data_IF_488749985395
#
_entry.id   IF_488749985395
#
_cell.length_a   1.000
_cell.length_b   1.000
_cell.length_c   1.000
_cell.angle_alpha   90.00
_cell.angle_beta   90.00
_cell.angle_gamma   90.00
#
_symmetry.space_group_name_H-M   'P 1'
#
loop_
_entity.id
_entity.type
_entity.pdbx_description
1 polymer ?
#
# COMPACT_ATOMS: atom_id res chain seq x y z
N UNK A 1 -18.05 -23.93 -6.79
CA UNK A 1 -17.84 -25.02 -6.96
C UNK A 1 -16.53 -26.26 -6.84
N UNK A 2 -15.26 -25.34 -6.58
CA UNK A 2 -14.35 -26.54 -6.49
C UNK A 2 -14.08 -26.67 -5.10
N UNK A 3 -14.83 -25.96 -4.21
CA UNK A 3 -15.12 -26.22 -2.68
C UNK A 3 -15.68 -27.68 -2.65
N UNK A 4 -16.84 -28.07 -3.33
CA UNK A 4 -17.88 -29.00 -3.45
C UNK A 4 -17.51 -30.25 -4.22
N UNK A 5 -16.19 -29.63 -5.05
CA UNK A 5 -15.31 -30.74 -5.50
C UNK A 5 -14.79 -31.67 -5.15
N UNK A 6 -13.71 -30.88 -3.73
CA UNK A 6 -13.01 -31.40 -3.14
C UNK A 6 -13.93 -32.10 -1.98
N UNK A 7 -14.75 -31.84 -1.45
CA UNK A 7 -15.65 -32.59 -0.53
C UNK A 7 -16.04 -33.52 -0.84
N UNK A 8 -16.73 -33.43 -1.89
CA UNK A 8 -17.45 -35.15 -2.29
C UNK A 8 -17.18 -35.43 -3.28
N UNK A 9 -16.00 -35.04 -4.29
CA UNK A 9 -15.72 -36.32 -5.50
C UNK A 9 -14.16 -37.00 -5.40
N UNK A 10 -13.21 -35.40 -4.60
CA UNK A 10 -12.06 -35.77 -4.51
C UNK A 10 -11.34 -35.96 -3.37
N UNK A 11 -12.02 -36.40 -1.83
CA UNK A 11 -12.05 -36.81 -0.44
C UNK A 11 -10.69 -35.62 -0.07
N UNK A 12 -11.02 -34.71 -0.45
CA UNK A 12 -9.48 -33.60 0.35
C UNK A 12 -10.17 -33.48 1.66
N UNK A 13 -9.23 -33.91 2.73
CA UNK A 13 -9.61 -33.96 3.95
C UNK A 13 -9.86 -32.85 4.56
N UNK A 14 -8.53 -31.55 4.33
CA UNK A 14 -8.78 -30.52 4.44
C UNK A 14 -8.95 -29.25 3.86
N UNK A 15 -9.95 -28.14 3.45
CA UNK A 15 -10.31 -27.01 2.36
C UNK A 15 -10.24 -25.95 3.44
N UNK A 16 -9.23 -25.12 3.37
CA UNK A 16 -9.44 -23.63 4.11
C UNK A 16 -9.47 -22.52 3.28
N UNK A 17 -10.72 -21.97 3.74
CA UNK A 17 -10.91 -20.72 3.12
C UNK A 17 -10.61 -19.21 3.73
N UNK A 18 -10.08 -18.22 3.14
CA UNK A 18 -10.16 -16.85 3.80
C UNK A 18 -10.38 -15.54 2.95
N UNK A 19 -10.48 -14.48 3.25
CA UNK A 19 -10.56 -13.30 2.59
C UNK A 19 -10.01 -12.16 3.24
N UNK A 20 -9.74 -11.10 2.36
CA UNK A 20 -9.48 -9.97 3.24
C UNK A 20 -9.58 -9.45 4.82
N UNK A 21 -11.21 -9.97 4.91
CA UNK A 21 -11.75 -9.83 5.97
C UNK A 21 -12.65 -11.00 6.23
N UNK A 22 -13.24 -12.13 7.42
CA UNK A 22 -13.77 -12.75 7.68
C UNK A 22 -14.91 -12.52 6.87
N UNK A 23 -15.99 -11.49 6.93
CA UNK A 23 -17.09 -11.37 6.74
C UNK A 23 -17.19 -11.92 4.87
N UNK A 24 -16.53 -11.23 4.59
CA UNK A 24 -16.62 -11.61 2.47
C UNK A 24 -16.39 -13.18 2.59
N UNK A 25 -15.48 -13.88 3.88
CA UNK A 25 -15.01 -15.60 3.54
C UNK A 25 -16.23 -16.21 3.86
N UNK A 26 -17.26 -15.68 4.44
CA UNK A 26 -18.74 -16.09 5.34
C UNK A 26 -19.85 -16.19 3.94
N UNK A 27 -19.65 -15.18 3.49
CA UNK A 27 -20.64 -14.99 2.07
C UNK A 27 -20.23 -16.63 1.18
N UNK A 28 -19.32 -16.72 0.28
CA UNK A 28 -18.61 -17.61 0.33
C UNK A 28 -19.33 -19.31 0.87
N UNK A 29 -18.71 -19.27 2.48
CA UNK A 29 -19.35 -20.12 3.14
C UNK A 29 -20.83 -20.33 2.88
N UNK A 30 -21.52 -19.22 3.13
CA UNK A 30 -23.16 -19.32 2.91
C UNK A 30 -23.63 -20.21 1.74
N UNK A 31 -23.08 -19.44 0.83
CA UNK A 31 -23.40 -20.30 -0.90
C UNK A 31 -22.89 -21.33 -0.64
N UNK A 32 -22.02 -22.06 0.05
CA UNK A 32 -21.94 -23.34 0.24
C UNK A 32 -22.58 -24.08 0.44
N UNK A 33 -22.93 -23.53 1.52
CA UNK A 33 -24.05 -24.66 2.91
C UNK A 33 -25.07 -24.36 2.42
N UNK A 34 -26.26 -23.19 1.64
CA UNK A 34 -26.97 -23.60 0.73
C UNK A 34 -27.50 -24.22 -0.13
N UNK A 35 -26.02 -23.86 -1.11
CA UNK A 35 -25.82 -25.43 -1.65
C UNK A 35 -25.84 -26.39 -1.35
N UNK A 36 -25.68 -27.11 -0.55
CA UNK A 36 -25.60 -28.30 0.27
C UNK A 36 -27.10 -28.72 0.79
N UNK A 37 -27.26 -27.57 1.64
CA UNK A 37 -28.88 -27.85 2.04
C UNK A 37 -30.03 -28.04 0.92
N UNK A 38 -29.87 -26.86 0.02
CA UNK A 38 -30.89 -27.23 -1.13
C UNK A 38 -30.87 -28.74 -1.95
N UNK A 39 -29.54 -29.38 -1.89
CA UNK A 39 -29.30 -30.63 -2.77
C UNK A 39 -29.30 -31.66 -1.51
N UNK A 40 -31.08 -32.58 -1.63
CA UNK A 40 -30.73 -33.53 -1.09
C UNK A 40 -29.44 -34.50 -1.29
N UNK A 41 -29.51 -35.22 -2.03
CA UNK A 41 -28.07 -35.80 -2.46
C UNK A 41 -26.79 -35.42 -1.49
N UNK A 42 -26.45 -34.07 -1.93
CA UNK A 42 -25.50 -33.97 -0.75
C UNK A 42 -25.43 -33.86 0.21
N UNK A 43 -26.65 -33.00 0.98
CA UNK A 43 -27.21 -32.78 2.35
C UNK A 43 -27.20 -34.62 3.12
N UNK A 44 -27.34 -35.66 2.34
CA UNK A 44 -26.99 -36.89 2.92
C UNK A 44 -25.85 -37.42 3.06
N UNK A 45 -24.79 -36.75 2.81
CA UNK A 45 -23.41 -37.27 2.53
C UNK A 45 -22.92 -35.85 4.11
N UNK A 46 -23.72 -35.25 4.48
CA UNK A 46 -23.17 -33.83 5.83
C UNK A 46 -23.47 -34.49 6.84
N UNK A 47 -22.52 -34.74 7.75
CA UNK A 47 -22.46 -34.86 9.39
C UNK A 47 -22.74 -33.28 9.78
N UNK A 48 -22.37 -32.40 9.52
CA UNK A 48 -22.82 -31.01 10.21
C UNK A 48 -22.77 -29.94 9.56
N UNK A 49 -23.01 -28.87 9.73
CA UNK A 49 -22.86 -27.57 9.53
C UNK A 49 -22.95 -27.06 9.88
N UNK A 50 -21.77 -26.15 11.02
CA UNK A 50 -21.74 -25.15 11.96
C UNK A 50 -21.67 -24.02 11.50
N UNK A 51 -22.52 -22.97 11.66
CA UNK A 51 -22.82 -21.82 11.42
C UNK A 51 -22.61 -20.52 12.55
N UNK A 52 -21.81 -20.79 13.29
CA UNK A 52 -21.69 -20.53 14.72
C UNK A 52 -20.42 -19.23 14.32
N UNK A 53 -20.60 -17.99 14.75
CA UNK A 53 -19.18 -17.26 14.73
C UNK A 53 -17.82 -17.46 15.11
N UNK A 54 -16.83 -17.23 13.96
CA UNK A 54 -15.52 -17.84 14.89
C UNK A 54 -16.01 -19.80 14.17
N UNK A 55 -16.50 -20.46 14.16
CA UNK A 55 -16.08 -22.26 14.16
C UNK A 55 -16.83 -22.19 12.84
N UNK A 56 -16.58 -21.64 11.83
CA UNK A 56 -17.80 -21.72 10.44
C UNK A 56 -17.21 -22.75 10.04
N UNK A 57 -17.67 -24.03 9.76
CA UNK A 57 -17.31 -25.46 9.52
C UNK A 57 -18.34 -26.65 8.96
N UNK A 58 -18.17 -27.07 7.94
CA UNK A 58 -18.90 -28.13 7.03
C UNK A 58 -18.17 -29.64 7.04
N UNK A 59 -18.72 -30.10 7.99
CA UNK A 59 -17.77 -31.57 7.82
C UNK A 59 -18.87 -32.53 7.27
N UNK A 60 -18.30 -33.42 6.27
CA UNK A 60 -18.76 -34.65 5.75
C UNK A 60 -18.68 -35.77 6.91
N UNK A 61 -19.48 -36.80 6.22
CA UNK A 61 -19.85 -38.42 7.13
C UNK A 61 -18.24 -39.27 6.76
N UNK A 62 -17.64 -38.56 5.46
CA UNK A 62 -16.47 -39.10 5.10
C UNK A 62 -15.34 -38.77 6.42
N UNK A 63 -15.59 -37.45 6.62
CA UNK A 63 -15.06 -36.87 7.65
C UNK A 63 -13.96 -35.49 7.30
N UNK A 64 -14.03 -35.48 5.84
CA UNK A 64 -13.88 -34.05 5.04
C UNK A 64 -14.20 -32.79 5.35
N UNK A 65 -13.75 -32.37 5.75
CA UNK A 65 -13.99 -30.10 6.15
C UNK A 65 -13.63 -29.18 5.40
N UNK A 66 -14.59 -28.54 5.05
CA UNK A 66 -14.27 -27.13 4.98
C UNK A 66 -14.60 -26.00 5.87
N UNK A 67 -13.67 -25.60 6.14
CA UNK A 67 -13.42 -24.28 7.16
C UNK A 67 -13.16 -23.31 7.04
N UNK A 68 -13.51 -22.05 7.41
CA UNK A 68 -13.42 -20.86 7.09
C UNK A 68 -12.30 -20.22 8.27
N UNK A 69 -11.27 -19.72 8.24
CA UNK A 69 -10.16 -19.34 8.59
C UNK A 69 -9.62 -17.49 8.93
N UNK A 70 -9.65 -17.30 9.85
CA UNK A 70 -9.06 -15.37 9.57
C UNK A 70 -7.41 -15.30 8.90
N UNK A 71 -7.51 -14.13 8.23
CA UNK A 71 -6.23 -14.07 7.58
C UNK A 71 -5.18 -13.63 8.54
N UNK A 72 -4.83 -14.60 9.59
CA UNK A 72 -4.02 -14.10 10.23
C UNK A 72 -2.99 -15.64 10.65
N UNK A 73 -2.08 -15.67 11.55
CA UNK A 73 -1.31 -16.80 11.97
C UNK A 73 -1.87 -18.03 12.79
N UNK A 74 -3.21 -17.63 12.77
CA UNK A 74 -4.27 -19.01 13.35
C UNK A 74 -4.27 -19.90 12.37
N UNK A 75 -3.64 -20.19 11.24
CA UNK A 75 -3.78 -21.48 10.83
C UNK A 75 -2.81 -22.50 10.25
N UNK A 76 -1.53 -21.78 11.58
CA UNK A 76 -0.48 -22.59 11.82
C UNK A 76 -1.04 -24.28 12.43
N UNK A 77 -0.31 -25.39 11.97
CA UNK A 77 -0.75 -26.42 12.76
C UNK A 77 -1.43 -27.42 11.78
N UNK A 78 -2.24 -27.08 10.89
CA UNK A 78 -3.25 -27.24 10.02
C UNK A 78 -2.09 -28.38 9.08
N UNK A 79 -3.25 -28.75 8.89
CA UNK A 79 -2.51 -29.48 7.20
C UNK A 79 -4.01 -29.50 6.49
N UNK A 80 -3.70 -28.72 5.46
CA UNK A 80 -4.88 -28.72 4.47
C UNK A 80 -4.82 -29.09 2.77
N UNK A 81 -5.60 -29.80 2.45
CA UNK A 81 -5.47 -30.07 0.78
C UNK A 81 -5.79 -29.11 0.21
N UNK A 82 -6.32 -27.96 0.38
CA UNK A 82 -6.94 -26.83 -0.11
C UNK A 82 -6.90 -25.72 0.45
N UNK A 83 -6.23 -24.35 -0.02
CA UNK A 83 -6.25 -23.23 0.79
C UNK A 83 -6.98 -22.28 -0.68
N UNK A 84 -7.94 -21.26 -0.01
CA UNK A 84 -8.70 -20.55 -1.25
C UNK A 84 -8.32 -19.18 -0.17
N UNK A 85 -7.84 -18.65 -1.06
CA UNK A 85 -7.35 -16.91 -0.46
C UNK A 85 -8.31 -16.34 -1.74
N UNK A 86 -9.27 -15.80 -1.51
CA UNK A 86 -10.56 -14.55 -1.83
C UNK A 86 -9.72 -13.32 -1.77
N UNK A 87 -10.21 -12.41 -3.05
CA UNK A 87 -9.56 -11.39 -2.62
C UNK A 87 -8.12 -10.58 -2.77
N UNK A 88 -7.58 -12.03 -3.01
CA UNK A 88 -5.87 -11.58 -2.74
C UNK A 88 -4.97 -10.65 -2.82
N UNK A 89 -5.69 -9.21 -3.89
CA UNK A 89 -4.96 -8.21 -3.56
C UNK A 89 -4.78 -7.52 -2.37
N UNK A 90 -5.93 -7.91 -1.46
CA UNK A 90 -5.99 -7.11 -0.36
C UNK A 90 -5.05 -7.89 0.97
N UNK A 91 -4.20 -9.02 0.23
CA UNK A 91 -3.32 -9.92 0.82
C UNK A 91 -1.95 -9.39 1.14
N UNK A 92 -1.74 -8.37 1.83
CA UNK A 92 -0.83 -7.25 2.23
C UNK A 92 0.34 -8.35 3.21
N UNK A 93 0.01 -8.57 4.08
CA UNK A 93 0.42 -9.35 4.96
C UNK A 93 1.13 -10.50 4.82
N UNK A 94 2.98 -10.45 4.39
CA UNK A 94 3.63 -11.67 3.68
C UNK A 94 2.92 -13.28 5.17
N UNK A 95 3.39 -12.88 5.99
CA UNK A 95 3.36 -13.82 7.14
C UNK A 95 2.13 -14.49 7.47
N UNK A 96 1.02 -13.87 7.18
CA UNK A 96 -0.48 -14.49 7.40
C UNK A 96 -0.57 -15.02 6.08
N UNK A 97 0.05 -15.04 5.09
CA UNK A 97 -0.31 -15.57 3.69
C UNK A 97 1.14 -16.72 3.48
N UNK A 98 2.02 -16.69 4.20
CA UNK A 98 3.19 -17.80 4.63
C UNK A 98 2.44 -18.96 5.52
N UNK A 99 1.54 -18.65 6.63
CA UNK A 99 0.94 -19.13 7.81
C UNK A 99 0.05 -20.40 6.88
N UNK A 100 -0.49 -19.66 6.06
CA UNK A 100 -1.46 -20.41 5.01
C UNK A 100 -0.96 -21.41 4.13
N UNK A 101 -0.26 -20.83 3.25
CA UNK A 101 0.63 -22.02 2.55
C UNK A 101 1.26 -23.09 2.88
N UNK A 102 1.80 -22.46 3.88
CA UNK A 102 2.89 -23.77 5.00
C UNK A 102 1.73 -24.98 5.95
N UNK A 103 0.23 -24.77 5.73
CA UNK A 103 -0.42 -25.59 5.67
C UNK A 103 -0.82 -26.51 4.90
N UNK A 104 0.31 -26.74 3.97
CA UNK A 104 -0.23 -27.68 2.79
C UNK A 104 0.92 -28.28 2.28
N UNK A 105 2.05 -28.15 3.31
CA UNK A 105 3.46 -28.94 3.00
C UNK A 105 3.31 -30.40 3.08
N UNK A 106 2.51 -31.10 4.72
CA UNK A 106 2.81 -31.76 4.87
C UNK A 106 1.03 -32.89 3.45
N UNK A 107 0.87 -32.42 2.80
CA UNK A 107 -0.33 -32.59 1.61
C UNK A 107 0.23 -33.26 0.36
N UNK A 108 0.27 -34.06 -0.35
CA UNK A 108 0.68 -34.54 -1.54
C UNK A 108 -0.49 -33.68 -2.56
N UNK A 109 -0.27 -33.50 -3.69
CA UNK A 109 -0.96 -32.55 -4.61
C UNK A 109 -1.86 -32.11 -3.79
N UNK A 110 -1.42 -30.94 -2.72
CA UNK A 110 -2.35 -29.92 -2.01
C UNK A 110 -2.54 -28.69 -3.40
N UNK A 111 -3.27 -27.87 -2.89
CA UNK A 111 -3.49 -27.06 -4.01
C UNK A 111 -3.74 -25.40 -3.15
N UNK A 112 -3.56 -24.50 -3.84
CA UNK A 112 -3.43 -22.63 -3.18
C UNK A 112 -4.11 -22.05 -4.14
N UNK A 113 -5.41 -21.73 -4.41
CA UNK A 113 -6.24 -20.86 -4.92
C UNK A 113 -6.31 -19.59 -4.71
N UNK A 114 -5.94 -18.46 -5.71
CA UNK A 114 -5.58 -17.29 -5.64
C UNK A 114 -7.03 -16.53 -6.23
N UNK A 115 -7.94 -16.13 -5.77
CA UNK A 115 -8.85 -15.33 -6.73
C UNK A 115 -8.49 -13.87 -6.21
N UNK A 116 -9.10 -13.08 -7.34
CA UNK A 116 -9.19 -11.51 -7.45
C UNK A 116 -9.39 -10.56 -8.32
N UNK A 117 -9.36 -9.52 -8.56
CA UNK A 117 -9.65 -8.67 -9.57
C UNK A 117 -7.82 -8.32 -9.46
N UNK A 118 -7.62 -7.21 -10.37
CA UNK A 118 -6.47 -6.55 -10.69
C UNK A 118 -5.70 -6.02 -9.15
N UNK A 119 -4.71 -5.96 -9.00
CA UNK A 119 -3.95 -5.54 -7.61
C UNK A 119 -3.25 -3.90 -8.21
N UNK A 120 -2.46 -3.79 -7.00
CA UNK A 120 -2.11 -2.29 -7.18
C UNK A 120 -0.53 -2.41 -6.92
N UNK A 121 -0.18 -0.86 -6.23
CA UNK A 121 1.19 -1.26 -5.85
C UNK A 121 1.43 -1.75 -4.38
N UNK A 122 0.08 -1.94 -3.33
CA UNK A 122 0.61 -2.41 -2.26
C UNK A 122 -0.06 -3.96 -2.60
N UNK A 123 -0.54 -4.44 -3.25
CA UNK A 123 -1.48 -5.82 -3.57
C UNK A 123 0.10 -6.71 -3.07
N UNK A 124 0.76 -6.98 -2.60
CA UNK A 124 2.34 -7.46 -2.59
C UNK A 124 2.22 -9.11 -2.65
N UNK A 125 1.22 -9.67 -1.96
CA UNK A 125 1.27 -11.33 -2.45
C UNK A 125 0.71 -11.45 -3.82
N UNK A 126 0.11 -10.53 -3.98
CA UNK A 126 -1.27 -10.71 -5.52
C UNK A 126 0.24 -10.43 -6.64
N UNK A 127 1.07 -9.21 -6.66
CA UNK A 127 1.73 -8.97 -7.64
C UNK A 127 3.22 -10.13 -7.56
N UNK A 128 3.43 -10.51 -6.42
CA UNK A 128 5.06 -11.59 -6.48
C UNK A 128 4.09 -12.65 -6.97
N UNK A 129 2.88 -13.12 -7.07
CA UNK A 129 2.44 -14.52 -7.70
C UNK A 129 2.32 -13.71 -9.29
N UNK A 130 1.86 -13.08 -9.78
CA UNK A 130 1.51 -12.95 -11.23
C UNK A 130 3.73 -12.60 -11.51
N UNK A 131 4.26 -11.89 -10.67
CA UNK A 131 5.35 -11.92 -11.47
C UNK A 131 5.94 -13.85 -11.13
N UNK A 132 5.92 -14.70 -11.09
CA UNK A 132 6.15 -15.78 -10.76
C UNK A 132 5.74 -16.05 -12.17
N UNK A 133 4.28 -16.00 -12.16
CA UNK A 133 3.74 -16.64 -13.06
C UNK A 133 3.98 -16.23 -14.52
N UNK A 134 4.46 -14.82 -14.73
CA UNK A 134 5.14 -14.46 -15.85
C UNK A 134 6.03 -14.55 -16.16
N UNK A 135 7.04 -15.13 -15.40
CA UNK A 135 8.45 -15.64 -15.26
C UNK A 135 8.31 -17.40 -15.55
N UNK A 136 6.96 -18.11 -15.12
CA UNK A 136 7.09 -19.45 -15.86
C UNK A 136 6.60 -19.81 -16.90
N UNK A 137 5.55 -18.59 -17.40
CA UNK A 137 5.37 -18.12 -18.91
C UNK A 137 6.07 -18.12 -20.06
N UNK A 138 7.12 -17.16 -19.57
CA UNK A 138 8.12 -16.57 -20.37
C UNK A 138 9.14 -17.83 -20.55
N UNK A 139 9.70 -18.85 -19.49
CA UNK A 139 9.94 -19.71 -19.77
C UNK A 139 9.57 -20.82 -19.38
N UNK A 140 8.97 -21.51 -20.27
CA UNK A 140 8.31 -23.13 -20.44
C UNK A 140 8.72 -24.10 -19.77
N UNK A 141 9.02 -24.70 -18.93
CA UNK A 141 9.34 -25.45 -18.64
C UNK A 141 10.31 -25.47 -16.92
N UNK A 142 10.15 -23.99 -16.66
CA UNK A 142 10.64 -23.31 -15.44
C UNK A 142 10.12 -23.64 -13.99
N UNK A 143 8.65 -24.07 -14.78
CA UNK A 143 8.13 -23.93 -13.13
C UNK A 143 6.47 -24.73 -14.14
N UNK A 144 6.22 -25.89 -13.36
CA UNK A 144 4.95 -26.95 -13.99
C UNK A 144 4.13 -26.39 -12.80
N UNK A 145 4.39 -26.14 -11.61
CA UNK A 145 3.57 -25.57 -10.14
C UNK A 145 2.40 -24.61 -10.48
N UNK A 146 3.28 -23.73 -10.71
CA UNK A 146 1.96 -22.50 -11.19
C UNK A 146 0.73 -22.68 -12.10
N UNK A 147 -0.33 -22.36 -12.11
CA UNK A 147 -1.45 -22.09 -13.12
C UNK A 147 -1.89 -20.55 -13.03
N UNK A 148 -2.11 -19.89 -14.22
CA UNK A 148 -2.31 -18.39 -14.29
C UNK A 148 -2.98 -18.19 -15.21
N UNK A 149 -4.80 -17.36 -14.68
CA UNK A 149 -5.82 -17.56 -15.82
C UNK A 149 -6.30 -16.00 -15.28
N UNK A 150 -6.17 -14.95 -16.29
CA UNK A 150 -5.93 -13.17 -16.24
C UNK A 150 -6.94 -12.69 -17.27
N UNK A 151 -8.03 -12.89 -16.95
CA UNK A 151 -9.01 -12.05 -17.80
C UNK A 151 -8.83 -10.48 -17.35
N UNK A 152 -8.24 -9.84 -18.02
CA UNK A 152 -7.91 -8.26 -18.42
C UNK A 152 -7.81 -7.53 -19.54
N UNK A 153 -8.59 -6.74 -19.77
CA UNK A 153 -8.41 -5.30 -20.95
C UNK A 153 -7.00 -5.55 -21.30
N UNK A 154 -6.71 -5.25 -22.70
CA UNK A 154 -6.07 -5.29 -23.21
C UNK A 154 -4.53 -3.86 -22.84
N UNK A 155 -3.37 -3.76 -22.25
CA UNK A 155 -2.41 -2.65 -22.40
C UNK A 155 -3.16 -1.36 -23.54
N UNK A 156 -3.62 -0.11 -22.62
CA UNK A 156 -3.99 0.97 -23.69
C UNK A 156 -5.70 1.01 -24.06
N UNK A 157 -6.54 -0.30 -23.64
CA UNK A 157 -7.88 -0.13 -23.76
C UNK A 157 -8.84 1.01 -23.28
N UNK A 158 -9.71 1.47 -24.30
CA UNK A 158 -10.10 2.29 -23.77
C UNK A 158 -11.15 2.44 -23.25
N UNK A 159 -11.38 3.22 -22.22
CA UNK A 159 -12.57 2.74 -20.82
C UNK A 159 -13.72 2.76 -21.51
N UNK A 160 -14.35 3.42 -22.52
CA UNK A 160 -15.88 4.23 -23.52
C UNK A 160 -15.88 2.63 -23.86
N UNK A 161 -15.49 1.73 -24.30
CA UNK A 161 -15.12 0.92 -25.30
C UNK A 161 -15.79 -0.17 -24.97
N UNK A 162 -16.86 -0.58 -25.38
CA UNK A 162 -17.45 -2.10 -24.83
C UNK A 162 -16.79 -3.62 -25.36
N UNK A 163 -15.81 -2.79 -26.34
CA UNK A 163 -15.27 -4.54 -27.25
C UNK A 163 -13.84 -4.55 -25.60
N UNK A 164 -13.66 -3.85 -24.86
CA UNK A 164 -12.56 -3.56 -23.50
C UNK A 164 -13.06 -4.17 -22.59
N UNK A 165 -14.34 -4.20 -22.24
CA UNK A 165 -15.45 -4.84 -21.27
C UNK A 165 -15.32 -6.69 -21.33
N UNK A 166 -15.38 -6.46 -22.35
CA UNK A 166 -15.53 -8.32 -22.76
C UNK A 166 -14.27 -8.95 -22.56
N UNK A 167 -13.07 -8.41 -22.49
CA UNK A 167 -12.16 -8.92 -22.06
C UNK A 167 -11.56 -9.66 -20.78
N UNK A 168 -12.00 -8.72 -19.65
CA UNK A 168 -12.03 -8.91 -17.98
C UNK A 168 -13.61 -9.43 -18.01
N UNK A 169 -14.31 -8.84 -18.48
CA UNK A 169 -15.75 -9.69 -18.10
C UNK A 169 -16.29 -11.22 -18.77
N UNK A 170 -15.60 -11.63 -19.22
CA UNK A 170 -16.43 -13.37 -19.52
C UNK A 170 -17.57 -13.76 -19.65
N UNK A 171 -18.27 -12.82 -17.87
CA UNK A 171 -19.86 -13.24 -17.80
C UNK A 171 -20.74 -11.98 -18.38
N UNK A 172 -19.95 -11.23 -19.29
CA UNK A 172 -20.85 -10.09 -19.42
C UNK A 172 -22.19 -10.70 -20.42
N UNK A 173 -23.28 -9.98 -20.55
CA UNK A 173 -24.49 -10.32 -21.27
C UNK A 173 -24.63 -11.42 -20.51
N UNK A 174 -24.78 -12.09 -19.81
CA UNK A 174 -25.16 -12.98 -19.27
C UNK A 174 -25.17 -12.83 -17.56
N UNK A 175 -24.21 -12.81 -16.70
CA UNK A 175 -24.71 -11.92 -15.04
C UNK A 175 -24.00 -10.86 -15.15
N UNK A 176 -23.50 -9.77 -16.04
CA UNK A 176 -22.89 -8.91 -15.67
C UNK A 176 -23.79 -7.88 -16.85
N UNK A 177 -24.75 -7.05 -16.44
CA UNK A 177 -25.39 -5.93 -17.46
C UNK A 177 -24.47 -4.99 -17.91
N UNK A 178 -24.28 -4.68 -18.98
CA UNK A 178 -23.97 -3.98 -20.25
C UNK A 178 -24.30 -2.37 -19.47
N UNK A 179 -25.13 -2.29 -19.33
CA UNK A 179 -26.04 -0.58 -18.71
C UNK A 179 -25.05 -0.41 -16.99
N UNK A 180 -25.43 -1.83 -15.98
CA UNK A 180 -24.20 -1.57 -15.13
C UNK A 180 -23.20 -0.86 -16.16
N UNK A 181 -21.98 -1.61 -16.22
CA UNK A 181 -20.70 -1.03 -16.23
C UNK A 181 -20.87 0.52 -17.10
N UNK A 182 -21.72 0.67 -18.11
CA UNK A 182 -22.21 1.66 -18.10
C UNK A 182 -22.08 3.08 -17.08
N UNK A 183 -23.08 2.65 -16.08
CA UNK A 183 -23.14 3.55 -15.29
C UNK A 183 -22.22 3.64 -14.66
N UNK A 184 -21.25 2.77 -14.40
CA UNK A 184 -19.20 3.15 -13.71
C UNK A 184 -18.61 4.16 -14.86
N UNK A 185 -18.76 4.39 -15.71
CA UNK A 185 -18.27 5.07 -16.34
C UNK A 185 -18.04 6.53 -15.62
N UNK A 186 -18.84 7.11 -15.08
CA UNK A 186 -18.59 7.65 -14.22
C UNK A 186 -17.83 7.93 -12.94
N UNK A 187 -17.19 6.59 -12.33
CA UNK A 187 -16.39 6.32 -11.68
C UNK A 187 -14.72 7.04 -11.76
N UNK A 188 -13.95 7.39 -11.04
CA UNK A 188 -12.55 7.88 -11.72
C UNK A 188 -11.75 6.98 -12.43
N UNK A 189 -10.99 7.15 -13.56
CA UNK A 189 -10.45 6.27 -14.45
C UNK A 189 -9.71 5.05 -13.73
N UNK A 190 -8.98 5.07 -12.98
CA UNK A 190 -8.20 4.32 -12.45
C UNK A 190 -9.01 3.17 -11.91
N UNK A 191 -10.19 3.41 -10.93
CA UNK A 191 -11.14 2.67 -10.43
C UNK A 191 -11.64 1.64 -11.57
N UNK A 192 -11.95 2.32 -12.37
CA UNK A 192 -12.86 1.63 -13.53
C UNK A 192 -11.49 1.02 -14.17
N UNK A 193 -10.78 0.59 -14.22
CA UNK A 193 -9.42 0.34 -15.00
C UNK A 193 -9.23 -1.16 -14.05
N UNK A 194 -8.95 -0.84 -12.98
CA UNK A 194 -9.11 -1.86 -12.05
C UNK A 194 -10.14 -2.69 -11.44
N UNK A 195 -11.12 -2.37 -11.67
CA UNK A 195 -12.58 -2.76 -11.28
C UNK A 195 -13.09 -3.39 -12.20
N UNK A 196 -13.66 -2.67 -13.55
CA UNK A 196 -14.04 -3.05 -14.59
C UNK A 196 -13.23 -3.58 -15.74
N UNK A 197 -11.98 -3.23 -16.01
CA UNK A 197 -11.10 -3.44 -16.76
C UNK A 197 -9.83 -4.83 -16.48
N UNK A 198 -9.74 -4.79 -15.23
CA UNK A 198 -8.71 -5.88 -14.50
C UNK A 198 -7.84 -5.72 -15.14
N UNK A 199 -7.61 -4.21 -15.14
CA UNK A 199 -6.46 -3.94 -15.61
C UNK A 199 -5.33 -3.30 -13.81
N UNK A 200 -3.85 -3.99 -14.00
CA UNK A 200 -3.34 -3.25 -12.99
C UNK A 200 -2.70 -1.85 -13.07
N UNK A 201 -3.12 -1.04 -12.01
CA UNK A 201 -2.62 0.35 -11.76
C UNK A 201 -1.45 0.84 -11.16
N UNK A 202 -0.07 0.67 -11.90
CA UNK A 202 0.93 0.63 -11.47
C UNK A 202 1.37 2.20 -10.60
N UNK A 203 0.53 2.80 -11.05
CA UNK A 203 0.33 4.31 -10.30
C UNK A 203 -0.11 4.57 -9.33
N UNK A 204 -0.02 4.20 -7.90
CA UNK A 204 -0.68 5.23 -6.79
C UNK A 204 -1.05 6.57 -7.25
N UNK A 205 -2.31 6.45 -6.96
CA UNK A 205 -2.77 8.35 -7.23
C UNK A 205 -1.35 9.04 -6.34
N UNK A 206 -0.73 10.43 -7.36
CA UNK A 206 0.04 11.09 -6.87
C UNK A 206 -0.86 11.82 -6.09
N UNK A 207 -0.79 12.46 -4.12
CA UNK A 207 -1.54 12.80 -3.83
C UNK A 207 -1.85 14.08 -4.34
N UNK A 208 -1.10 14.61 -5.16
CA UNK A 208 -1.06 16.71 -5.44
C UNK A 208 -1.43 16.48 -6.83
N UNK A 209 -2.69 17.53 -7.08
CA UNK A 209 -3.22 17.37 -8.33
C UNK A 209 -2.10 18.45 -9.04
N UNK A 210 -2.43 17.86 -10.29
CA UNK A 210 -2.15 18.17 -11.69
C UNK A 210 -1.82 19.85 -11.65
N UNK A 211 -0.27 20.03 -11.76
CA UNK A 211 0.22 21.11 -12.13
C UNK A 211 -0.13 21.87 -10.81
N UNK A 212 -0.33 21.45 -10.04
CA UNK A 212 -0.01 22.27 -8.56
C UNK A 212 1.14 22.75 -7.60
N UNK A 213 2.07 21.40 -8.00
CA UNK A 213 3.97 21.90 -7.53
C UNK A 213 4.02 23.03 -9.16
N UNK A 214 3.96 22.55 -9.91
CA UNK A 214 4.59 23.77 -10.58
C UNK A 214 3.83 25.21 -10.78
N UNK A 215 2.63 25.25 -10.27
CA UNK A 215 1.99 26.48 -9.55
C UNK A 215 2.50 27.42 -8.48
N UNK A 216 3.47 26.77 -7.89
CA UNK A 216 4.54 26.99 -7.33
C UNK A 216 5.64 26.83 -7.06
N UNK A 217 6.08 27.27 -8.15
CA UNK A 217 7.55 27.41 -8.87
C UNK A 217 7.55 29.52 -8.75
N UNK A 218 8.93 29.12 -8.20
CA UNK A 218 9.45 30.97 -8.38
C UNK A 218 11.06 30.45 -8.26
N UNK A 219 11.20 30.65 -9.57
CA UNK A 219 13.22 30.19 -10.04
C UNK A 219 13.63 31.46 -9.40
N UNK A 220 13.46 32.27 -8.94
CA UNK A 220 14.25 33.45 -8.22
C UNK A 220 14.57 33.44 -6.67
N UNK A 221 12.87 32.55 -6.68
CA UNK A 221 13.13 32.45 -4.80
C UNK A 221 14.47 31.32 -4.14
N UNK A 222 15.14 31.78 -3.34
CA UNK A 222 16.12 30.85 -2.16
C UNK A 222 15.68 30.96 -1.07
N UNK A 223 16.10 29.88 -0.56
CA UNK A 223 16.17 30.28 1.07
C UNK A 223 17.12 30.82 1.34
N UNK A 224 16.79 31.94 2.36
CA UNK A 224 17.31 32.98 2.69
C UNK A 224 18.68 32.72 3.39
N UNK A 225 19.90 32.90 3.35
CA UNK A 225 21.02 32.98 4.15
C UNK A 225 20.76 32.83 5.15
N UNK A 226 20.66 32.05 6.50
CA UNK A 226 20.76 32.57 8.14
C UNK A 226 18.94 32.26 8.48
N UNK A 227 17.83 32.10 7.72
CA UNK A 227 16.73 32.24 7.96
C UNK A 227 15.85 30.86 7.49
N UNK A 228 16.49 29.55 7.81
CA UNK A 228 15.74 28.31 7.24
C UNK A 228 15.34 28.22 8.97
N UNK A 229 14.50 28.68 9.19
CA UNK A 229 13.72 28.54 10.55
C UNK A 229 13.64 27.05 10.55
N UNK A 230 12.99 26.22 9.93
CA UNK A 230 12.62 24.56 10.31
C UNK A 230 13.73 23.95 9.08
N UNK A 231 13.95 22.70 9.32
CA UNK A 231 14.33 21.73 8.88
C UNK A 231 14.06 20.28 9.50
N UNK A 232 13.93 19.73 8.10
CA UNK A 232 13.54 18.07 8.75
C UNK A 232 14.52 17.15 7.47
N UNK A 233 15.04 15.74 8.37
CA UNK A 233 15.39 14.52 7.82
C UNK A 233 14.52 13.78 7.37
N UNK A 234 14.43 13.17 6.36
CA UNK A 234 13.77 11.96 6.13
C UNK A 234 14.74 10.32 5.33
N UNK A 235 14.97 9.48 5.81
CA UNK A 235 15.95 8.48 5.23
C UNK A 235 14.89 6.62 4.62
N UNK A 236 15.10 7.28 3.90
CA UNK A 236 14.52 5.92 2.92
C UNK A 236 14.68 3.55 3.66
N UNK A 237 13.27 4.06 3.32
CA UNK A 237 13.38 2.03 3.98
C UNK A 237 14.26 1.53 4.15
N UNK A 238 14.19 1.20 3.03
CA UNK A 238 16.21 0.61 2.46
C UNK A 238 17.56 1.02 2.76
N UNK A 239 17.38 2.25 3.39
CA UNK A 239 18.31 3.32 3.88
C UNK A 239 19.52 3.05 2.87
N UNK A 240 19.62 3.57 1.66
CA UNK A 240 19.89 3.93 0.23
C UNK A 240 19.89 5.44 0.17
N UNK A 241 18.83 6.32 0.61
CA UNK A 241 19.17 7.47 0.28
C UNK A 241 18.37 8.70 1.72
N UNK A 242 18.69 9.61 2.02
CA UNK A 242 18.41 10.15 2.93
C UNK A 242 18.67 11.83 2.28
N UNK A 243 17.40 12.42 2.45
CA UNK A 243 16.96 13.89 2.33
C UNK A 243 16.55 14.53 3.46
N UNK A 244 17.56 16.38 3.42
CA UNK A 244 17.21 17.34 4.11
C UNK A 244 16.50 18.29 3.57
N UNK A 245 15.50 18.74 3.81
CA UNK A 245 14.77 20.23 3.72
C UNK A 245 14.74 21.00 4.24
N UNK A 246 14.76 22.60 4.03
CA UNK A 246 14.64 23.01 4.94
C UNK A 246 13.24 24.41 4.00
N UNK A 247 12.86 25.09 5.63
CA UNK A 247 11.56 26.12 4.99
C UNK A 247 11.88 27.01 5.89
N UNK A 248 11.44 28.57 4.99
CA UNK A 248 11.17 29.61 6.14
C UNK A 248 9.70 30.47 5.85
N UNK A 249 9.27 30.58 6.74
CA UNK A 249 7.64 31.38 6.28
C UNK A 249 8.45 33.19 6.01
N UNK A 250 7.90 33.55 4.81
CA UNK A 250 7.94 34.83 5.27
C UNK A 250 6.53 35.80 4.06
N UNK A 251 5.90 36.38 5.63
CA UNK A 251 4.85 36.60 5.26
C UNK A 251 4.09 35.73 5.86
N UNK A 252 3.11 34.93 4.39
CA UNK A 252 1.81 34.21 4.17
C UNK A 252 2.73 33.25 3.32
N UNK A 253 3.38 33.05 2.80
CA UNK A 253 4.07 32.40 2.30
C UNK A 253 5.21 31.28 2.71
N UNK A 254 5.65 30.63 2.21
CA UNK A 254 6.44 29.22 2.76
C UNK A 254 7.68 28.80 1.61
N UNK A 255 8.64 29.34 1.88
CA UNK A 255 9.64 29.19 1.38
C UNK A 255 10.11 28.10 1.55
N UNK A 256 10.13 27.04 0.67
CA UNK A 256 11.37 25.73 0.83
C UNK A 256 12.28 25.37 0.07
N UNK A 257 13.75 24.55 0.11
CA UNK A 257 14.40 23.99 -0.98
C UNK A 257 14.74 23.28 -0.22
N UNK A 258 15.15 21.69 -0.83
CA UNK A 258 16.27 20.64 -0.52
C UNK A 258 17.32 21.49 -0.80
N UNK A 259 18.11 21.09 0.76
CA UNK A 259 19.39 21.61 1.35
C UNK A 259 20.52 20.40 0.89
N UNK A 260 20.76 19.22 1.43
CA UNK A 260 21.53 18.08 0.91
C UNK A 260 20.52 16.83 0.42
N UNK A 261 21.10 15.66 -0.25
CA UNK A 261 20.90 14.19 -0.38
C UNK A 261 22.24 13.52 -0.08
N UNK A 262 22.01 12.53 0.49
CA UNK A 262 22.68 11.54 0.56
C UNK A 262 22.44 9.81 -0.17
N UNK A 263 23.46 9.28 -1.04
CA UNK A 263 23.28 7.98 -1.37
C UNK A 263 24.02 6.90 -0.90
N UNK A 264 23.71 5.62 -1.06
CA UNK A 264 24.57 4.75 -0.52
C UNK A 264 24.66 3.44 -1.85
N UNK A 265 24.97 2.51 -1.96
CA UNK A 265 24.59 1.23 -3.09
C UNK A 265 24.23 0.68 -1.97
N UNK A 266 24.59 0.68 -0.17
CA UNK A 266 24.09 -0.27 0.63
C UNK A 266 23.54 0.36 1.32
N UNK A 267 23.92 1.43 2.39
CA UNK A 267 23.04 2.42 3.23
C UNK A 267 24.25 3.41 4.08
N UNK A 268 23.17 4.38 3.72
CA UNK A 268 23.71 5.43 4.65
C UNK A 268 24.24 5.65 5.59
N UNK A 269 25.32 6.47 5.70
CA UNK A 269 25.70 6.52 6.84
C UNK A 269 25.39 7.42 8.18
N UNK A 270 24.56 7.52 9.22
CA UNK A 270 24.00 7.92 10.14
C UNK A 270 24.37 9.40 10.85
N UNK A 271 25.81 8.80 11.37
CA UNK A 271 27.28 10.07 11.44
C UNK A 271 27.13 11.23 10.32
N UNK A 272 27.50 10.41 9.38
CA UNK A 272 27.56 11.28 8.53
C UNK A 272 26.35 12.29 8.14
N UNK A 273 25.40 11.79 8.25
CA UNK A 273 24.12 13.08 7.95
C UNK A 273 23.70 13.27 9.36
N UNK A 274 24.23 13.09 10.52
CA UNK A 274 23.90 13.66 11.51
C UNK A 274 24.78 15.07 11.71
N UNK A 275 25.89 14.68 10.78
CA UNK A 275 27.15 15.85 10.99
C UNK A 275 26.90 16.90 9.76
N UNK A 276 26.55 16.79 8.57
CA UNK A 276 25.70 17.29 7.51
C UNK A 276 23.98 17.99 8.01
N UNK A 277 23.64 17.45 9.06
CA UNK A 277 22.43 17.79 9.36
C UNK A 277 22.68 19.05 9.93
N UNK A 278 23.85 18.80 11.41
CA UNK A 278 24.43 19.77 12.04
C UNK A 278 24.79 20.99 11.84
N UNK A 279 25.63 20.89 10.45
CA UNK A 279 26.30 22.16 10.07
C UNK A 279 25.44 22.68 9.16
N UNK A 280 24.15 22.49 8.62
CA UNK A 280 23.12 22.88 8.20
C UNK A 280 22.25 24.03 9.55
N UNK A 281 21.81 23.20 10.57
CA UNK A 281 20.99 23.63 11.67
C UNK A 281 21.86 24.65 12.33
N UNK A 282 23.26 25.06 12.62
CA UNK A 282 23.96 26.22 12.93
C UNK A 282 24.22 27.31 11.83
N UNK A 283 24.54 26.69 10.74
CA UNK A 283 24.37 28.14 9.32
C UNK A 283 23.00 28.78 9.06
N UNK A 284 21.73 27.63 9.52
CA UNK A 284 20.59 28.53 9.53
C UNK A 284 20.53 28.92 10.87
N UNK A 285 20.27 29.11 11.72
CA UNK A 285 20.25 29.32 13.30
C UNK A 285 18.94 28.56 13.43
N UNK A 286 18.70 26.89 12.95
CA UNK A 286 17.30 26.58 13.01
C UNK A 286 16.47 26.21 14.46
N UNK A 287 15.74 26.15 14.65
CA UNK A 287 15.33 25.98 15.81
C UNK A 287 14.64 24.88 15.99
N UNK A 288 14.40 23.92 15.35
CA UNK A 288 14.25 22.49 15.40
C UNK A 288 14.07 21.51 14.06
N UNK A 289 14.63 20.44 14.25
CA UNK A 289 15.23 19.35 13.34
C UNK A 289 13.72 18.43 13.37
N UNK A 290 12.56 18.62 12.19
CA UNK A 290 11.94 17.51 12.07
C UNK A 290 11.66 16.06 11.79
N UNK A 291 11.88 14.59 12.32
CA UNK A 291 12.05 13.01 11.60
C UNK A 291 10.81 12.54 11.74
N UNK A 292 11.02 11.58 11.45
CA UNK A 292 10.25 10.13 11.63
C UNK A 292 11.01 9.06 12.47
N UNK A 293 10.55 8.83 13.73
CA UNK A 293 11.17 7.86 14.42
C UNK A 293 11.74 6.71 14.10
N UNK A 294 10.81 6.29 12.95
CA UNK A 294 10.84 4.78 12.36
C UNK A 294 11.84 4.68 10.98
N UNK A 295 12.36 5.63 10.62
CA UNK A 295 13.80 5.94 9.61
C UNK A 295 14.74 6.60 10.04
N UNK A 296 14.41 7.46 11.24
CA UNK A 296 15.58 8.49 11.94
C UNK A 296 16.03 8.42 12.69
N UNK A 297 15.36 7.69 14.17
CA UNK A 297 15.82 8.20 15.27
C UNK A 297 17.02 7.77 15.63
N UNK A 298 17.87 6.97 14.50
CA UNK A 298 19.01 7.40 15.32
C UNK A 298 20.18 8.40 14.95
N UNK A 299 19.60 9.12 14.00
CA UNK A 299 20.21 10.24 13.16
C UNK A 299 19.92 11.46 14.15
N UNK A 300 18.60 11.18 14.80
CA UNK A 300 17.89 12.87 15.65
C UNK A 300 18.57 12.38 17.32
N UNK A 301 18.95 11.16 17.72
CA UNK A 301 19.19 10.91 18.70
C UNK A 301 21.11 11.79 19.00
N UNK A 302 21.62 11.51 17.76
CA UNK A 302 23.04 12.34 17.97
C UNK A 302 22.90 13.73 17.74
N UNK A 303 21.91 14.28 16.57
CA UNK A 303 21.60 15.54 16.88
C UNK A 303 20.86 16.28 18.13
N UNK A 304 20.44 15.52 19.08
CA UNK A 304 19.93 15.73 20.31
C UNK A 304 21.33 15.81 21.31
N UNK A 305 22.42 14.81 21.49
CA UNK A 305 23.27 14.81 21.76
C UNK A 305 24.23 16.08 21.83
N UNK A 306 24.02 16.51 20.68
CA UNK A 306 25.06 17.58 19.85
C UNK A 306 23.77 18.97 20.76
N UNK A 307 23.15 18.75 21.04
CA UNK A 307 22.76 20.19 21.83
C UNK A 307 21.63 20.45 20.76
N UNK A 308 21.58 20.17 19.54
CA UNK A 308 20.39 20.68 18.31
C UNK A 308 18.55 20.22 18.81
N UNK A 309 17.86 20.91 19.02
CA UNK A 309 16.56 20.39 19.01
C UNK A 309 15.63 19.87 17.80
N UNK A 310 15.75 18.19 18.26
CA UNK A 310 14.45 17.72 17.12
C UNK A 310 13.28 17.22 17.38
N UNK A 311 12.19 16.99 16.73
CA UNK A 311 11.12 16.16 16.71
C UNK A 311 10.40 15.52 16.18
N UNK A 312 9.53 14.69 16.74
CA UNK A 312 9.33 13.42 16.35
C UNK A 312 7.95 14.05 15.72
N UNK A 313 7.63 13.98 14.23
CA UNK A 313 6.43 14.13 13.33
C UNK A 313 5.89 12.58 12.69
N UNK A 314 6.04 11.64 13.55
CA UNK A 314 5.73 10.42 13.10
C UNK A 314 4.28 10.20 13.33
N UNK A 315 3.33 8.98 12.68
CA UNK A 315 2.10 8.84 13.17
C UNK A 315 1.42 9.46 12.54
N UNK A 316 0.11 10.07 13.50
CA UNK A 316 -1.13 10.95 13.37
C UNK A 316 -0.75 12.41 12.99
N UNK A 317 1.29 12.71 12.95
CA UNK A 317 1.23 14.10 12.85
C UNK A 317 1.55 14.10 11.81
N UNK A 318 2.30 13.03 11.09
CA UNK A 318 2.53 12.85 9.61
C UNK A 318 1.24 12.75 8.65
N UNK A 319 0.20 12.90 8.87
CA UNK A 319 -0.84 12.62 8.53
C UNK A 319 -1.16 14.26 8.32
N UNK A 320 -1.24 15.12 9.18
CA UNK A 320 -1.82 16.35 9.44
C UNK A 320 -0.25 17.05 8.75
N UNK A 321 0.68 16.79 8.48
CA UNK A 321 2.01 17.45 8.02
C UNK A 321 1.87 16.96 6.07
N UNK A 322 1.16 16.10 6.19
CA UNK A 322 0.82 15.91 4.56
C UNK A 322 -0.34 16.35 3.82
N UNK A 323 -1.41 16.61 4.70
CA UNK A 323 -2.88 17.25 4.52
C UNK A 323 -2.47 18.99 4.14
N UNK A 324 -1.27 19.29 5.38
CA UNK A 324 -0.92 20.74 5.43
C UNK A 324 -0.19 21.52 4.36
N UNK A 325 0.63 20.06 3.75
CA UNK A 325 2.05 20.54 2.32
C UNK A 325 0.74 20.66 1.23
N UNK A 326 -0.27 19.82 1.21
CA UNK A 326 -1.33 19.69 0.16
C UNK A 326 -2.16 20.69 -0.01
N UNK A 327 -3.02 21.30 0.94
CA UNK A 327 -3.27 22.89 1.21
C UNK A 327 -2.28 24.10 0.80
N UNK A 328 -1.04 23.82 1.31
CA UNK A 328 -0.09 24.97 0.84
C UNK A 328 0.17 25.14 -0.55
N UNK A 329 0.06 23.75 -1.18
CA UNK A 329 0.11 23.85 -2.91
C UNK A 329 -0.26 23.97 -3.62
N UNK A 330 -1.75 24.00 -2.63
CA UNK A 330 -3.39 24.18 -3.56
C UNK A 330 -3.43 25.69 -3.61
N UNK A 331 -3.32 25.85 -2.60
CA UNK A 331 -3.27 27.60 -2.10
C UNK A 331 -2.44 28.60 -2.68
N UNK A 332 -1.35 28.16 -3.37
CA UNK A 332 -0.26 28.57 -3.86
C UNK A 332 0.90 28.83 -3.16
N UNK A 333 0.44 28.92 -1.48
CA UNK A 333 1.63 29.62 -0.71
C UNK A 333 2.86 28.99 -0.21
N UNK A 334 2.92 28.03 -1.01
CA UNK A 334 4.49 27.09 -1.18
C UNK A 334 5.25 27.54 -2.26
N UNK A 335 6.03 27.90 -2.05
CA UNK A 335 7.31 28.38 -3.37
C UNK A 335 8.40 27.83 -2.90
N UNK A 336 9.04 27.43 -4.36
CA UNK A 336 10.17 26.99 -4.36
C UNK A 336 10.79 27.24 -5.92
N UNK A 337 12.17 26.52 -5.66
CA UNK A 337 12.92 27.23 -7.22
C UNK A 337 12.95 26.16 -8.00
N UNK A 338 12.12 25.00 -8.20
CA UNK A 338 12.12 23.91 -9.25
C UNK A 338 13.62 23.14 -9.08
N UNK A 339 14.13 22.92 -7.78
CA UNK A 339 15.49 21.72 -7.63
C UNK A 339 15.25 20.49 -8.51
N UNK A 340 15.95 20.08 -9.06
CA UNK A 340 15.02 18.36 -9.49
C UNK A 340 15.08 17.52 -9.10
N UNK A 341 15.97 17.23 -7.91
CA UNK A 341 15.87 15.93 -6.82
C UNK A 341 14.61 16.30 -6.33
N UNK A 342 14.14 17.50 -5.63
CA UNK A 342 12.80 17.94 -5.07
C UNK A 342 11.79 17.64 -5.64
N UNK A 343 11.92 18.12 -7.29
CA UNK A 343 10.37 17.80 -7.91
C UNK A 343 10.62 16.66 -8.25
N UNK A 344 11.42 15.48 -8.70
CA UNK A 344 11.30 14.00 -9.20
C UNK A 344 10.91 13.63 -7.70
N UNK A 345 10.86 13.70 -6.32
CA UNK A 345 10.48 13.08 -5.29
C UNK A 345 9.03 13.33 -5.41
N UNK A 346 8.52 14.88 -5.22
CA UNK A 346 7.06 15.16 -5.71
C UNK A 346 6.34 14.57 -6.46
N UNK A 347 6.47 14.34 -7.45
CA UNK A 347 5.95 13.62 -8.67
C UNK A 347 6.48 11.94 -8.66
N UNK A 348 7.28 11.14 -8.17
CA UNK A 348 7.03 9.86 -7.49
C UNK A 348 5.78 9.76 -6.23
N UNK A 349 5.60 10.74 -5.66
CA UNK A 349 5.01 10.37 -4.53
C UNK A 349 3.76 9.51 -5.08
N UNK A 350 3.18 8.56 -4.00
CA UNK A 350 1.78 7.91 -3.61
C UNK A 350 1.21 8.06 -2.39
N UNK A 351 0.42 7.93 -2.22
CA UNK A 351 -1.39 8.57 -1.44
C UNK A 351 -1.35 7.27 -0.98
N UNK A 352 -1.38 6.82 0.22
CA UNK A 352 -2.27 5.92 1.05
C UNK A 352 -3.34 6.44 2.34
N UNK A 353 -4.80 5.71 1.97
CA UNK A 353 -5.74 7.01 2.51
C UNK A 353 -6.03 5.75 4.51
N UNK A 354 -5.81 6.32 5.16
CA UNK A 354 -6.07 5.99 6.69
C UNK A 354 -7.55 5.34 6.91
N UNK A 355 -7.95 4.76 8.40
CA UNK A 355 -8.77 3.88 7.85
C UNK A 355 -10.08 5.43 8.71
N UNK A 356 -9.65 6.19 8.78
CA UNK A 356 -10.09 7.54 9.66
C UNK A 356 -10.29 8.50 8.56
N UNK A 357 -10.47 8.38 7.37
CA UNK A 357 -9.75 9.82 6.29
C UNK A 357 -9.34 10.25 6.26
N UNK A 358 -8.07 10.02 7.19
CA UNK A 358 -6.88 10.63 6.59
C UNK A 358 -6.06 10.37 5.83
N UNK A 359 -4.74 10.70 5.34
CA UNK A 359 -3.77 10.29 3.72
C UNK A 359 -2.62 11.21 4.49
N UNK A 360 -1.54 9.73 3.57
CA UNK A 360 0.01 9.76 3.99
C UNK A 360 0.56 9.97 2.64
N UNK A 361 2.04 10.51 2.49
CA UNK A 361 2.45 9.83 1.26
C UNK A 361 2.96 8.46 1.75
N UNK A 362 3.75 7.51 1.28
CA UNK A 362 4.42 6.01 1.37
C UNK A 362 5.24 5.97 0.78
N UNK A 363 6.31 5.24 1.35
CA UNK A 363 7.83 5.44 0.71
C UNK A 363 8.16 4.21 0.17
N UNK A 364 7.27 3.39 0.48
CA UNK A 364 7.69 1.96 0.06
C UNK A 364 6.88 1.38 -1.10
N UNK A 365 5.94 2.02 -1.51
CA UNK A 365 5.13 1.93 -2.88
C UNK A 365 4.95 3.25 -3.71
N UNK A 366 5.99 4.13 -3.41
CA UNK A 366 6.53 5.14 -3.94
C UNK A 366 7.29 4.87 -5.72
N UNK A 367 6.71 5.06 -6.93
CA UNK A 367 7.36 4.89 -8.18
C UNK A 367 9.03 5.20 -8.05
N UNK A 368 9.49 5.66 -6.99
CA UNK A 368 11.17 6.57 -6.51
C UNK A 368 10.87 6.49 -5.13
N UNK A 369 12.66 7.43 -4.80
CA UNK A 369 12.82 7.90 -3.56
C UNK A 369 11.58 8.90 -3.47
N UNK A 370 11.04 9.34 -2.11
CA UNK A 370 10.15 10.40 -1.57
C UNK A 370 11.23 11.39 -0.64
N UNK A 371 12.22 10.90 0.14
CA UNK A 371 12.88 11.37 1.30
C UNK A 371 12.63 12.55 0.73
N UNK A 372 12.71 13.56 -0.07
CA UNK A 372 12.73 15.53 0.54
C UNK A 372 11.21 15.36 0.15
N UNK A 373 10.26 14.76 -0.57
CA UNK A 373 8.60 14.68 0.01
C UNK A 373 8.29 14.89 0.93
N UNK A 374 8.48 13.64 1.63
CA UNK A 374 8.50 13.39 2.86
C UNK A 374 8.70 14.67 4.09
N UNK A 375 10.31 15.12 4.04
CA UNK A 375 10.91 16.14 4.73
C UNK A 375 10.08 16.91 4.75
N UNK A 376 10.06 17.69 3.41
CA UNK A 376 9.26 18.97 2.63
C UNK A 376 7.58 18.76 3.89
N UNK A 377 7.11 17.57 3.82
CA UNK A 377 5.70 17.54 4.67
C UNK A 377 5.91 18.07 5.91
N UNK A 378 7.25 17.83 6.51
CA UNK A 378 7.64 17.88 7.67
C UNK A 378 8.02 19.41 8.07
N UNK A 379 8.49 20.17 7.47
CA UNK A 379 9.34 21.57 7.10
C UNK A 379 7.81 22.14 7.16
N UNK A 380 6.97 21.68 6.01
CA UNK A 380 5.52 22.81 5.88
C UNK A 380 4.95 22.90 7.26
N UNK A 381 4.62 21.30 7.42
CA UNK A 381 4.46 21.46 9.30
C UNK A 381 4.59 22.45 10.42
N UNK A 382 5.75 22.67 10.84
CA UNK A 382 6.22 23.52 11.02
C UNK A 382 5.85 25.30 10.75
N UNK A 383 6.21 25.33 9.18
CA UNK A 383 5.76 26.32 8.67
C UNK A 383 4.59 26.80 8.79
N UNK A 384 3.69 26.24 9.33
CA UNK A 384 2.18 26.43 8.67
C UNK A 384 2.12 26.74 10.47
N UNK A 385 2.40 25.83 11.59
CA UNK A 385 2.35 26.47 12.97
C UNK A 385 3.70 26.77 13.55
N UNK A 386 3.58 27.94 13.62
CA UNK A 386 5.02 28.86 13.91
C UNK A 386 5.18 28.71 15.26
N UNK A 387 4.24 28.87 16.29
CA UNK A 387 4.16 29.18 17.60
C UNK A 387 4.64 27.97 18.38
N UNK A 388 3.93 26.61 17.90
CA UNK A 388 4.27 25.18 18.41
C UNK A 388 5.60 24.93 18.68
N UNK A 389 6.89 25.48 18.01
CA UNK A 389 8.24 24.78 18.37
C UNK A 389 8.55 25.45 19.79
N UNK A 390 7.95 27.37 19.97
CA UNK A 390 8.88 27.79 21.03
C UNK A 390 8.43 27.30 22.72
N UNK A 391 7.25 26.49 22.94
CA UNK A 391 7.01 25.94 23.85
C UNK A 391 8.35 24.95 25.58
N UNK A 392 9.67 24.97 24.62
CA UNK A 392 10.21 24.45 25.76
C UNK A 392 11.55 24.93 25.75
N UNK A 393 12.00 26.19 26.20
CA UNK A 393 13.09 26.63 27.38
C UNK A 393 12.65 27.67 28.22
N UNK A 394 12.09 27.39 29.37
CA UNK A 394 11.85 27.93 30.60
C UNK A 394 12.53 26.90 31.38
N UNK A 395 13.75 27.33 32.17
CA UNK A 395 14.43 26.94 32.95
C UNK A 395 16.14 26.31 33.07
#
# INVERSE_FOLDING_TARGET
>A
MRILAGLFLWDEKLILATAQNRDIALETFRLVADTIEDNGFLADQVKYIRKANGQEEITTKSGNRYKIVAPNSGARGMSADLVIIDEAREMVNTEAYAALVYTTMARPKSQIWLTSNAGDAFSTVLNRSREQAYKAIAAPGSDETIGWWEYSAPDGAKIADPTSWQYSNPALGYTIDIDGIKARLKDPESIFRTEVLCQWVETLQNPFPEGAWASCLDQEIKLPDGRAQYLAIDVSPDRRHASLVGATRVGDEIVVGLLQTWESDSSVDDLKIAAGVSDWARKFNSQCIGYDKYTASGIAARLSAAGIPTQDLSGSVFYQACDELLSAMSSSRLKHSGQEVLTAHIYACARKSGADGGWRIVRRDSSGYVTAAVALAMVTHFAVRPNQVAGIFAV
#
